data_IF_233877803688
#
_entry.id   IF_233877803688
#
_cell.length_a   1.000
_cell.length_b   1.000
_cell.length_c   1.000
_cell.angle_alpha   90.00
_cell.angle_beta   90.00
_cell.angle_gamma   90.00
#
_symmetry.space_group_name_H-M   'P 1'
#
loop_
_entity.id
_entity.type
_entity.pdbx_description
1 polymer ?
#
# COMPACT_ATOMS: atom_id res chain seq x y z
N UNK A 1 -4.67 11.65 -2.53
CA UNK A 1 -3.92 9.82 -1.79
C UNK A 1 -4.81 8.99 -3.02
N UNK A 2 -3.99 8.39 -3.89
CA UNK A 2 -4.42 7.09 -4.17
C UNK A 2 -4.08 5.35 -3.48
N UNK A 3 -4.90 5.14 -3.56
CA UNK A 3 -5.06 3.67 -2.60
C UNK A 3 -5.45 2.11 -3.31
N UNK A 4 -4.78 1.18 -3.16
CA UNK A 4 -4.85 0.14 -3.91
C UNK A 4 -5.33 -1.04 -2.47
N UNK A 5 -6.15 -1.67 -3.24
CA UNK A 5 -6.60 -2.63 -2.17
C UNK A 5 -6.63 -4.29 -2.91
N UNK A 6 -5.88 -5.00 -2.75
CA UNK A 6 -5.91 -6.40 -3.17
C UNK A 6 -6.92 -7.24 -2.55
N UNK A 7 -7.94 -8.05 -2.91
CA UNK A 7 -8.43 -8.47 -2.23
C UNK A 7 -8.13 -9.74 -2.39
N UNK A 8 -7.59 -10.80 -1.17
CA UNK A 8 -7.37 -12.10 -1.17
C UNK A 8 -8.46 -12.98 -1.45
N UNK A 9 -8.12 -13.62 -2.87
CA UNK A 9 -8.57 -14.96 -3.33
C UNK A 9 -7.83 -16.19 -3.85
N UNK A 10 -8.04 -17.11 -3.06
CA UNK A 10 -6.94 -18.16 -3.47
C UNK A 10 -6.35 -17.78 -4.87
N UNK A 11 -4.90 -18.48 -4.42
CA UNK A 11 -4.05 -18.16 -6.19
C UNK A 11 -4.61 -19.36 -7.30
N UNK A 12 -4.66 -18.82 -7.72
CA UNK A 12 -5.67 -19.32 -8.99
C UNK A 12 -6.91 -19.04 -9.39
N UNK A 13 -7.66 -18.02 -8.95
CA UNK A 13 -9.18 -16.89 -9.68
C UNK A 13 -8.80 -15.68 -9.48
N UNK A 14 -9.35 -15.10 -10.31
CA UNK A 14 -9.69 -13.82 -10.98
C UNK A 14 -9.71 -12.87 -9.91
N UNK A 15 -9.13 -12.06 -9.59
CA UNK A 15 -9.16 -10.90 -8.41
C UNK A 15 -9.62 -9.71 -9.00
N UNK A 16 -10.37 -8.43 -8.29
CA UNK A 16 -10.39 -7.13 -8.22
C UNK A 16 -9.25 -6.75 -7.72
N UNK A 17 -8.81 -5.64 -8.47
CA UNK A 17 -7.82 -4.55 -7.83
C UNK A 17 -8.61 -3.36 -8.29
N UNK A 18 -8.82 -2.28 -7.26
CA UNK A 18 -9.47 -1.11 -7.05
C UNK A 18 -8.59 -0.12 -6.66
N UNK A 19 -8.15 1.27 -7.37
CA UNK A 19 -7.40 2.18 -7.79
C UNK A 19 -8.46 3.47 -6.82
N UNK A 20 -8.05 3.91 -5.57
CA UNK A 20 -9.08 4.77 -5.02
C UNK A 20 -8.44 6.17 -4.53
N UNK A 21 -9.24 7.31 -4.56
CA UNK A 21 -8.90 8.74 -3.98
C UNK A 21 -9.30 9.08 -2.76
N UNK A 22 -8.75 9.47 -1.65
CA UNK A 22 -8.46 9.30 -0.51
C UNK A 22 -8.36 10.77 0.12
N UNK A 23 -9.64 11.32 1.17
CA UNK A 23 -9.20 12.33 1.64
C UNK A 23 -9.19 12.09 3.16
N UNK A 24 -9.37 13.52 4.11
CA UNK A 24 -9.51 12.94 5.48
C UNK A 24 -10.81 13.20 5.67
N UNK A 25 -11.56 13.33 4.88
CA UNK A 25 -13.20 13.33 5.13
C UNK A 25 -13.70 11.95 4.46
N UNK A 26 -13.34 11.37 2.98
CA UNK A 26 -14.32 10.65 2.50
C UNK A 26 -13.24 9.82 1.51
N UNK A 27 -13.85 8.72 0.66
CA UNK A 27 -12.95 8.12 -0.34
C UNK A 27 -13.68 7.33 -1.61
N UNK A 28 -13.14 7.65 -2.63
CA UNK A 28 -14.14 7.48 -3.18
C UNK A 28 -13.39 6.30 -4.32
N UNK A 29 -13.64 5.57 -5.06
CA UNK A 29 -13.04 4.61 -6.02
C UNK A 29 -13.28 4.90 -7.92
N UNK A 30 -12.09 5.23 -8.15
CA UNK A 30 -11.53 6.04 -9.16
C UNK A 30 -11.24 5.27 -10.49
N UNK A 31 -10.49 3.59 -10.24
CA UNK A 31 -10.33 2.65 -11.11
C UNK A 31 -10.35 1.30 -11.24
N UNK A 32 -10.67 0.73 -11.63
CA UNK A 32 -10.96 -0.85 -11.47
C UNK A 32 -10.02 -1.93 -12.85
N UNK A 33 -9.65 -2.87 -12.21
CA UNK A 33 -8.58 -3.72 -12.73
C UNK A 33 -9.48 -5.21 -12.49
N UNK A 34 -9.30 -5.97 -13.19
CA UNK A 34 -9.52 -7.57 -12.88
C UNK A 34 -8.25 -8.43 -13.25
N UNK A 35 -7.36 -8.71 -12.61
CA UNK A 35 -6.37 -9.57 -12.42
C UNK A 35 -6.65 -11.06 -12.79
N UNK A 36 -6.27 -11.26 -14.02
CA UNK A 36 -5.91 -12.29 -14.98
C UNK A 36 -4.65 -13.32 -14.32
N UNK A 37 -4.80 -14.65 -13.77
CA UNK A 37 -3.76 -15.16 -13.29
C UNK A 37 -3.31 -16.23 -14.51
N UNK A 38 -1.91 -16.39 -14.41
CA UNK A 38 -1.21 -16.80 -16.00
C UNK A 38 -1.94 -17.62 -16.18
N UNK A 39 -2.70 -18.75 -15.60
CA UNK A 39 -3.29 -19.84 -16.35
C UNK A 39 -4.19 -19.89 -17.36
N UNK A 40 -4.87 -18.03 -17.12
CA UNK A 40 -6.31 -17.68 -18.37
C UNK A 40 -5.01 -16.65 -19.52
N UNK A 41 -4.28 -17.30 -19.66
CA UNK A 41 -3.25 -16.12 -20.57
C UNK A 41 -2.65 -16.78 -21.31
N UNK A 42 -3.11 -17.33 -22.79
CA UNK A 42 -2.47 -17.80 -23.66
C UNK A 42 -1.24 -18.06 -24.16
N UNK A 43 -0.96 -16.61 -23.76
CA UNK A 43 1.04 -16.40 -23.91
C UNK A 43 1.89 -17.18 -22.70
N UNK A 44 0.77 -17.27 -21.58
CA UNK A 44 1.81 -17.98 -20.53
C UNK A 44 2.07 -19.20 -20.64
N UNK A 45 3.32 -19.59 -20.24
CA UNK A 45 4.05 -21.17 -20.23
C UNK A 45 2.78 -22.11 -19.14
N UNK A 46 1.68 -21.47 -18.40
CA UNK A 46 0.68 -21.97 -17.34
C UNK A 46 -0.11 -21.38 -17.93
N UNK A 47 -0.71 -21.82 -19.17
CA UNK A 47 -2.03 -21.05 -19.95
C UNK A 47 -2.42 -22.97 -19.20
N UNK A 48 -4.05 -23.06 -18.93
CA UNK A 48 -4.66 -24.35 -18.72
C UNK A 48 -5.84 -23.57 -19.82
N UNK A 49 -5.62 -24.48 -21.06
CA UNK A 49 -6.49 -25.15 -22.01
C UNK A 49 -8.00 -24.87 -22.26
N UNK A 50 -8.42 -25.15 -20.75
CA UNK A 50 -9.81 -24.95 -20.07
C UNK A 50 -10.33 -23.39 -20.17
N UNK A 51 -8.94 -22.96 -19.18
CA UNK A 51 -9.17 -21.60 -18.88
C UNK A 51 -9.28 -20.58 -19.89
N UNK A 52 -8.21 -20.81 -21.02
CA UNK A 52 -8.62 -20.02 -22.26
C UNK A 52 -8.97 -20.16 -22.81
N UNK A 53 -9.59 -21.36 -23.08
CA UNK A 53 -11.11 -21.29 -24.14
C UNK A 53 -12.23 -20.57 -23.15
N UNK A 54 -12.51 -20.83 -22.01
CA UNK A 54 -13.28 -19.88 -21.45
C UNK A 54 -13.43 -18.02 -21.81
N UNK A 55 -12.05 -18.01 -22.12
CA UNK A 55 -11.83 -16.41 -22.64
C UNK A 55 -12.71 -15.66 -23.66
N UNK A 56 -12.74 -16.12 -24.60
CA UNK A 56 -14.10 -16.38 -25.75
C UNK A 56 -15.20 -15.72 -25.14
N UNK A 57 -15.88 -17.11 -24.21
CA UNK A 57 -17.08 -17.42 -23.63
C UNK A 57 -17.42 -16.10 -22.47
N UNK A 58 -16.30 -15.65 -22.00
CA UNK A 58 -16.59 -14.85 -21.24
C UNK A 58 -16.07 -13.10 -21.94
N UNK A 59 -15.96 -13.12 -22.92
CA UNK A 59 -15.94 -11.70 -23.89
C UNK A 59 -14.15 -10.72 -23.35
N UNK A 60 -13.47 -11.43 -23.25
CA UNK A 60 -12.12 -11.41 -22.45
C UNK A 60 -11.19 -10.85 -23.90
N UNK A 61 -11.10 -9.25 -23.76
CA UNK A 61 -10.42 -9.13 -24.99
C UNK A 61 -9.43 -9.83 -25.33
N UNK A 62 -8.88 -9.61 -26.68
CA UNK A 62 -7.34 -10.39 -27.14
C UNK A 62 -6.15 -10.15 -26.28
N UNK A 63 -5.89 -8.53 -26.56
CA UNK A 63 -4.97 -7.93 -25.90
C UNK A 63 -4.66 -8.10 -24.29
N UNK A 64 -5.78 -8.40 -23.31
CA UNK A 64 -5.76 -8.61 -22.14
C UNK A 64 -5.24 -10.07 -21.59
N UNK A 65 -4.24 -9.91 -21.44
CA UNK A 65 -2.87 -11.05 -20.88
C UNK A 65 -2.98 -11.21 -19.14
N UNK A 66 -1.68 -11.87 -19.02
CA UNK A 66 -1.62 -11.95 -17.44
C UNK A 66 -0.83 -10.78 -17.01
N UNK A 67 -0.75 -9.98 -15.74
CA UNK A 67 -0.43 -9.01 -15.88
C UNK A 67 0.22 -9.11 -14.20
N UNK A 68 1.36 -9.15 -13.44
CA UNK A 68 1.19 -9.06 -12.04
C UNK A 68 0.64 -7.99 -11.78
N UNK A 69 0.21 -8.30 -10.41
CA UNK A 69 -0.44 -7.24 -9.70
C UNK A 69 0.11 -6.03 -9.02
N UNK A 70 1.41 -5.82 -9.09
CA UNK A 70 2.03 -4.67 -8.73
C UNK A 70 2.14 -3.83 -9.85
N UNK A 71 1.99 -4.15 -11.14
CA UNK A 71 2.91 -3.77 -12.30
C UNK A 71 1.44 -3.47 -12.55
N UNK A 72 -0.08 -3.91 -12.47
CA UNK A 72 -1.42 -3.35 -12.85
C UNK A 72 -1.48 -2.21 -12.07
N UNK A 73 -0.82 -2.48 -10.61
CA UNK A 73 -1.24 -1.26 -9.63
C UNK A 73 -0.61 0.06 -10.11
N UNK A 74 0.80 0.32 -10.78
CA UNK A 74 1.35 0.93 -11.94
C UNK A 74 0.74 1.64 -12.88
N UNK A 75 -0.04 0.69 -13.63
CA UNK A 75 -0.58 0.90 -15.21
C UNK A 75 -1.72 1.92 -14.24
N UNK A 76 -2.41 1.31 -13.45
CA UNK A 76 -3.98 2.24 -12.95
C UNK A 76 -2.81 3.55 -12.40
N UNK A 77 -2.42 3.84 -11.63
CA UNK A 77 -1.43 4.83 -11.56
C UNK A 77 -1.64 5.91 -12.66
N UNK A 78 -0.74 5.14 -13.64
CA UNK A 78 -0.46 6.17 -14.59
C UNK A 78 -2.08 6.44 -15.87
N UNK A 79 -2.49 5.78 -15.90
CA UNK A 79 -4.02 5.69 -16.22
C UNK A 79 -4.73 7.06 -15.54
N UNK A 80 -4.77 6.61 -14.32
CA UNK A 80 -5.75 7.59 -13.40
C UNK A 80 -4.83 9.09 -13.90
N UNK A 81 -3.71 9.43 -13.94
CA UNK A 81 -2.55 10.61 -13.95
C UNK A 81 -3.17 11.39 -15.45
N UNK A 82 -3.13 10.42 -16.84
CA UNK A 82 -3.87 9.97 -17.90
C UNK A 82 -5.03 11.15 -18.07
N UNK A 83 -5.76 10.63 -16.81
CA UNK A 83 -6.94 11.23 -16.78
C UNK A 83 -7.19 12.74 -16.31
N UNK A 84 -5.60 13.48 -15.89
CA UNK A 84 -5.53 14.95 -15.57
C UNK A 84 -5.85 14.50 -14.05
N UNK A 85 -6.09 13.33 -13.10
CA UNK A 85 -6.04 13.28 -12.18
C UNK A 85 -4.85 13.41 -10.93
N UNK A 86 -4.93 14.25 -10.07
CA UNK A 86 -3.37 14.65 -9.70
C UNK A 86 -3.55 13.40 -8.70
N UNK A 87 -2.59 12.58 -8.43
CA UNK A 87 -1.88 11.83 -7.44
C UNK A 87 -0.51 11.60 -6.81
N UNK A 88 -0.61 12.85 -6.11
CA UNK A 88 0.81 13.41 -4.89
C UNK A 88 1.41 11.91 -4.31
N UNK A 89 0.51 10.79 -3.69
CA UNK A 89 1.14 10.33 -2.58
C UNK A 89 0.27 8.87 -3.05
N UNK A 90 0.79 7.78 -3.28
CA UNK A 90 0.26 6.58 -2.97
C UNK A 90 0.46 5.59 -1.39
N UNK A 91 -0.69 4.72 -0.97
CA UNK A 91 -1.21 4.44 -0.18
C UNK A 91 -1.09 2.79 -0.52
N UNK A 92 -0.73 1.67 -0.13
CA UNK A 92 -0.68 0.31 -0.37
C UNK A 92 -0.58 -0.66 1.13
N UNK A 93 -1.28 -2.03 0.32
CA UNK A 93 -0.91 -2.81 1.67
C UNK A 93 0.27 -3.90 1.51
N UNK A 94 0.57 -5.09 2.84
CA UNK A 94 1.89 -4.95 2.72
C UNK A 94 2.21 -6.35 1.27
N UNK A 95 1.43 -6.66 0.60
CA UNK A 95 1.56 -7.39 -0.40
C UNK A 95 2.31 -6.72 -1.77
N UNK A 96 2.07 -5.77 -1.66
CA UNK A 96 2.58 -4.33 -2.49
C UNK A 96 4.00 -4.04 -2.03
N UNK A 97 4.35 -3.58 -1.14
CA UNK A 97 5.03 -2.85 -0.20
C UNK A 97 6.63 -4.09 -0.05
N UNK A 98 6.05 -5.11 0.05
CA UNK A 98 7.15 -6.35 -0.25
C UNK A 98 8.07 -6.29 -1.35
N UNK A 99 7.32 -6.23 -2.09
CA UNK A 99 7.60 -6.35 -3.82
C UNK A 99 8.63 -4.98 -4.16
N UNK A 100 9.44 -5.27 -3.90
CA UNK A 100 11.10 -4.43 -4.61
C UNK A 100 10.53 -3.83 -5.85
N UNK A 101 10.18 -4.34 -7.13
CA UNK A 101 10.08 -3.86 -8.29
C UNK A 101 8.59 -2.61 -8.12
N UNK A 102 7.72 -3.05 -7.22
CA UNK A 102 6.75 -1.86 -7.02
C UNK A 102 7.31 -0.67 -6.12
N UNK A 103 8.31 -0.98 -5.36
CA UNK A 103 9.08 0.49 -4.76
C UNK A 103 9.63 1.29 -6.02
N UNK A 104 10.49 0.74 -6.87
CA UNK A 104 11.78 0.85 -7.27
C UNK A 104 10.22 1.64 -8.41
N UNK A 105 9.42 0.96 -9.41
CA UNK A 105 8.42 1.92 -9.80
C UNK A 105 7.69 3.26 -9.70
N UNK A 106 7.69 3.34 -8.50
CA UNK A 106 7.05 4.39 -7.94
C UNK A 106 8.08 5.57 -7.72
N UNK A 107 9.09 5.00 -7.35
CA UNK A 107 10.33 6.37 -7.62
C UNK A 107 10.67 6.90 -8.84
N UNK A 108 10.73 5.96 -9.81
CA UNK A 108 10.76 6.50 -11.26
C UNK A 108 9.79 7.47 -11.27
N UNK A 109 8.81 7.34 -10.61
CA UNK A 109 7.44 8.25 -11.19
C UNK A 109 7.34 9.25 -10.15
N UNK A 110 8.55 9.12 -9.50
CA UNK A 110 8.25 10.40 -8.29
C UNK A 110 7.15 10.74 -7.21
N UNK A 111 6.79 9.47 -7.02
CA UNK A 111 5.46 9.20 -6.39
C UNK A 111 5.99 9.14 -5.05
N UNK A 112 5.15 10.23 -4.19
CA UNK A 112 5.76 9.83 -2.73
C UNK A 112 4.67 8.46 -1.82
N UNK A 113 4.93 7.81 -1.35
CA UNK A 113 4.19 6.46 -0.42
C UNK A 113 4.62 6.50 1.09
N UNK A 114 3.30 5.49 1.27
CA UNK A 114 3.51 5.01 2.26
C UNK A 114 2.88 3.90 2.34
N UNK A 115 3.56 2.76 2.19
CA UNK A 115 2.81 0.76 1.98
C UNK A 115 2.83 0.00 3.44
N UNK A 116 2.52 -0.70 3.59
CA UNK A 116 2.48 -1.92 4.48
C UNK A 116 3.76 -2.58 4.16
N UNK A 117 4.30 -3.25 4.75
CA UNK A 117 5.44 -3.67 4.87
C UNK A 117 6.20 -5.13 5.64
N UNK A 118 6.33 -6.57 5.60
CA UNK A 118 6.71 -6.77 6.08
C UNK A 118 7.93 -6.92 6.99
N UNK A 119 7.62 -7.67 8.13
CA UNK A 119 8.97 -8.07 9.18
C UNK A 119 10.28 -8.83 8.59
N UNK A 120 9.95 -9.25 7.61
CA UNK A 120 10.95 -10.11 7.57
C UNK A 120 11.96 -8.77 6.25
N UNK A 121 11.90 -8.39 5.74
CA UNK A 121 12.78 -7.46 4.98
C UNK A 121 13.89 -7.27 5.76
N UNK A 122 14.93 -7.11 4.78
CA UNK A 122 16.17 -6.75 5.51
C UNK A 122 16.72 -5.06 5.53
N UNK A 123 17.44 -4.74 6.16
CA UNK A 123 17.86 -3.31 5.97
C UNK A 123 18.71 -3.03 6.81
N UNK A 124 19.89 -1.69 6.25
CA UNK A 124 20.62 -1.25 7.07
C UNK A 124 20.24 0.04 7.98
N UNK A 125 20.22 0.44 9.90
CA UNK A 125 20.84 1.83 10.19
C UNK A 125 20.62 2.83 9.13
N UNK A 126 20.53 4.18 9.19
CA UNK A 126 20.22 5.65 8.30
C UNK A 126 21.50 5.69 9.14
N UNK A 127 22.71 5.58 9.71
CA UNK A 127 23.68 6.28 10.14
C UNK A 127 24.99 4.95 9.17
N UNK A 128 24.20 3.95 8.74
CA UNK A 128 25.47 2.51 8.01
C UNK A 128 25.57 3.21 6.69
N UNK A 129 26.82 3.54 6.56
CA UNK A 129 27.76 4.30 5.45
C UNK A 129 28.76 3.26 5.03
N UNK A 130 28.40 2.91 3.28
CA UNK A 130 29.52 1.97 2.98
C UNK A 130 30.74 2.43 3.05
N UNK A 131 31.86 1.53 3.68
CA UNK A 131 33.02 2.01 3.92
C UNK A 131 33.74 0.92 2.97
N UNK A 132 35.10 1.51 1.81
CA UNK A 132 36.21 0.50 1.35
C UNK A 132 37.23 0.14 2.10
N UNK A 133 37.43 -1.03 2.76
CA UNK A 133 38.90 -1.38 3.13
C UNK A 133 40.32 -0.68 2.18
N UNK A 134 41.26 -0.67 2.85
CA UNK A 134 42.55 -0.60 2.26
C UNK A 134 42.77 -1.51 1.69
N UNK A 135 43.76 -1.12 0.45
CA UNK A 135 44.27 -2.43 -0.50
C UNK A 135 45.29 -2.36 0.02
N UNK A 136 45.15 -4.24 0.25
CA UNK A 136 46.52 -4.84 0.98
C UNK A 136 47.46 -4.99 -0.11
N UNK A 137 47.54 -4.68 -1.64
CA UNK A 137 48.01 -5.20 -2.40
C UNK A 137 47.82 -6.56 -2.98
N UNK A 138 47.22 -7.08 -2.61
CA UNK A 138 46.88 -8.89 -2.80
C UNK A 138 45.53 -8.85 -3.72
N UNK A 139 45.13 -9.94 -4.77
CA UNK A 139 44.18 -10.13 -5.04
C UNK A 139 43.16 -8.55 -5.48
N UNK A 140 42.13 -8.68 -5.70
CA UNK A 140 40.86 -7.61 -6.42
C UNK A 140 40.75 -6.86 -5.32
N UNK A 141 40.82 -5.72 -5.96
CA UNK A 141 40.66 -4.26 -5.09
C UNK A 141 39.02 -4.09 -4.26
N UNK A 142 39.71 -3.81 -3.17
CA UNK A 142 37.78 -4.01 -2.52
C UNK A 142 37.32 -2.89 -2.87
N UNK A 143 36.08 -3.51 -2.93
CA UNK A 143 34.53 -2.74 -3.22
C UNK A 143 34.23 -2.02 -1.92
N UNK A 144 33.78 -0.72 -2.14
CA UNK A 144 32.59 -0.47 -0.84
C UNK A 144 31.37 -1.32 -0.39
N UNK A 145 31.42 -1.21 0.49
CA UNK A 145 30.31 -2.57 1.49
C UNK A 145 30.13 -1.46 2.91
N UNK A 146 28.66 -1.95 2.99
CA UNK A 146 28.28 -1.81 4.58
C UNK A 146 29.19 -2.91 5.37
N UNK A 147 29.99 -2.13 6.48
CA UNK A 147 30.72 -3.14 7.15
C UNK A 147 30.01 -4.05 8.09
N UNK A 148 28.65 -3.61 8.53
CA UNK A 148 27.49 -4.71 9.16
C UNK A 148 26.86 -5.38 8.33
N UNK A 149 26.24 -6.80 8.47
CA UNK A 149 25.11 -7.50 7.64
C UNK A 149 24.21 -6.70 8.15
N UNK A 150 23.25 -6.25 7.26
CA UNK A 150 21.71 -5.95 6.78
C UNK A 150 20.82 -6.92 8.05
N UNK A 151 20.24 -6.10 8.67
CA UNK A 151 19.27 -6.87 9.79
C UNK A 151 17.75 -6.62 9.43
N UNK A 152 17.02 -7.81 10.13
CA UNK A 152 15.73 -7.69 9.89
C UNK A 152 15.26 -6.22 10.30
N UNK A 153 13.95 -5.83 9.32
CA UNK A 153 13.29 -4.71 10.44
C UNK A 153 12.70 -4.66 11.41
N UNK A 154 12.18 -5.54 11.87
CA UNK A 154 11.40 -6.05 13.22
C UNK A 154 12.78 -5.99 14.52
N UNK A 155 13.91 -6.52 14.07
CA UNK A 155 15.14 -6.39 15.14
C UNK A 155 15.56 -4.56 15.10
N UNK A 156 15.77 -4.21 13.97
CA UNK A 156 16.25 -2.51 14.39
C UNK A 156 15.08 -1.80 15.21
N UNK A 157 13.64 -2.16 15.01
CA UNK A 157 13.09 -1.72 15.96
C UNK A 157 13.08 -2.16 17.15
N UNK A 158 13.10 -3.51 17.41
CA UNK A 158 13.26 -3.55 18.80
C UNK A 158 14.39 -2.91 19.61
N UNK A 159 15.84 -3.00 18.84
CA UNK A 159 16.86 -2.15 18.98
C UNK A 159 16.51 -1.10 19.72
N UNK A 160 16.18 -0.36 19.03
CA UNK A 160 15.80 1.04 19.59
C UNK A 160 14.54 1.28 20.89
N UNK A 161 14.51 0.02 21.36
CA UNK A 161 13.50 0.18 22.49
C UNK A 161 12.01 0.39 22.39
N UNK A 162 11.30 -0.27 23.45
CA UNK A 162 9.89 0.26 23.47
C UNK A 162 9.72 1.68 24.00
N UNK A 163 10.86 2.31 24.92
CA UNK A 163 10.88 3.62 25.69
C UNK A 163 10.88 5.07 24.18
N UNK A 164 11.31 4.62 22.95
CA UNK A 164 11.45 5.32 21.85
C UNK A 164 9.92 5.31 21.34
N UNK A 165 8.98 4.63 21.47
CA UNK A 165 7.62 4.47 21.15
C UNK A 165 6.73 5.51 21.42
N UNK A 166 6.60 6.53 21.03
CA UNK A 166 5.54 7.70 21.29
C UNK A 166 3.94 7.76 21.06
N UNK A 167 3.15 7.70 22.18
CA UNK A 167 1.97 7.73 21.42
C UNK A 167 1.41 8.76 20.50
N UNK A 168 0.26 7.97 19.64
CA UNK A 168 -0.06 9.07 18.64
C UNK A 168 -1.26 8.78 18.29
N UNK A 169 -2.40 10.27 18.01
CA UNK A 169 -3.76 9.60 18.28
C UNK A 169 -3.85 9.64 16.28
N UNK A 170 -4.52 9.59 15.85
CA UNK A 170 -5.03 9.33 14.69
C UNK A 170 -6.25 9.63 13.96
N UNK A 171 -7.42 9.67 15.02
CA UNK A 171 -8.38 9.52 14.32
C UNK A 171 -9.61 9.47 15.54
N UNK A 172 -10.40 10.23 16.00
CA UNK A 172 -11.40 10.09 16.69
C UNK A 172 -12.51 8.56 15.83
N UNK A 173 -12.93 7.89 16.49
CA UNK A 173 -13.94 6.75 16.27
C UNK A 173 -15.37 7.20 16.66
N UNK A 174 -16.38 6.49 15.56
CA UNK A 174 -17.51 6.60 15.76
C UNK A 174 -18.12 6.02 16.94
N UNK A 175 -17.50 5.21 18.03
CA UNK A 175 -18.39 4.75 19.24
C UNK A 175 -18.33 6.27 20.15
N UNK A 176 -19.23 5.57 21.08
CA UNK A 176 -18.92 6.62 22.19
C UNK A 176 -17.75 6.56 23.28
N UNK A 177 -16.95 7.59 24.33
CA UNK A 177 -16.30 7.25 24.56
C UNK A 177 -15.79 8.71 25.35
N UNK A 178 -14.48 8.62 26.44
CA UNK A 178 -13.98 9.76 27.08
C UNK A 178 -13.38 10.57 26.40
N UNK A 179 -13.64 11.01 24.79
CA UNK A 179 -12.80 11.79 24.15
C UNK A 179 -13.52 13.36 24.86
N UNK A 180 -12.90 14.41 24.22
CA UNK A 180 -13.27 15.60 24.88
C UNK A 180 -14.63 16.37 23.54
N UNK A 181 -14.74 15.39 23.03
CA UNK A 181 -16.28 14.94 21.94
C UNK A 181 -17.01 13.85 22.17
N UNK A 182 -16.65 13.55 23.32
CA UNK A 182 -17.57 12.35 23.69
C UNK A 182 -17.26 11.27 22.24
N UNK A 183 -16.68 10.80 21.52
CA UNK A 183 -15.92 9.72 20.78
C UNK A 183 -14.84 8.77 21.29
N UNK A 184 -14.98 7.69 20.95
CA UNK A 184 -13.83 6.83 21.41
C UNK A 184 -12.25 7.42 20.36
N UNK A 185 -11.12 8.06 21.12
CA UNK A 185 -10.35 7.70 20.38
C UNK A 185 -9.55 6.94 19.87
N UNK A 186 -8.87 6.85 18.65
CA UNK A 186 -8.10 5.91 18.08
C UNK A 186 -6.81 6.77 18.35
N UNK A 187 -5.92 5.74 19.24
CA UNK A 187 -5.12 5.76 19.71
C UNK A 187 -3.56 4.41 20.34
N UNK A 188 -2.42 4.66 19.58
CA UNK A 188 -1.51 3.93 19.60
C UNK A 188 -0.60 3.95 19.81
N UNK A 189 1.06 3.49 20.10
CA UNK A 189 2.36 4.16 20.12
C UNK A 189 2.81 3.14 18.85
N UNK A 190 4.13 4.12 18.59
CA UNK A 190 4.75 4.52 17.27
C UNK A 190 5.95 4.49 17.48
N UNK A 191 7.07 3.58 17.17
CA UNK A 191 8.44 3.95 16.60
C UNK A 191 8.61 4.49 15.32
N UNK A 192 9.20 5.33 15.08
CA UNK A 192 9.55 5.67 13.49
C UNK A 192 10.69 5.74 13.51
N UNK A 193 11.56 4.46 12.36
CA UNK A 193 13.12 4.92 12.78
C UNK A 193 13.58 5.55 11.03
N UNK A 194 14.68 5.79 10.38
CA UNK A 194 15.07 6.05 9.49
C UNK A 194 15.69 4.51 9.29
N UNK A 195 15.41 4.39 8.12
CA UNK A 195 16.68 2.76 7.52
C UNK A 195 16.56 2.63 5.88
N UNK A 196 17.82 1.97 5.87
CA UNK A 196 18.39 1.75 4.41
C UNK A 196 17.79 0.68 3.88
N UNK A 197 16.81 0.39 3.01
CA UNK A 197 16.22 -1.03 2.30
C UNK A 197 17.21 -1.68 1.67
N UNK A 198 17.53 -3.14 2.21
CA UNK A 198 18.67 -3.33 1.88
C UNK A 198 18.29 -4.86 0.94
N UNK A 199 17.16 -4.91 0.34
CA UNK A 199 17.12 -6.70 -0.41
C UNK A 199 17.70 -6.58 -1.43
N UNK A 200 18.01 -7.80 -1.81
CA UNK A 200 18.48 -7.58 -3.68
C UNK A 200 18.11 -7.14 -4.75
N UNK A 201 16.91 -6.55 -4.48
CA UNK A 201 16.41 -6.44 -5.71
C UNK A 201 16.53 -4.92 -5.95
N UNK A 202 16.66 -4.36 -4.62
CA UNK A 202 16.98 -2.83 -4.51
C UNK A 202 18.26 -2.34 -4.47
N UNK A 203 19.46 -3.59 -4.21
CA UNK A 203 20.77 -3.42 -4.78
C UNK A 203 20.97 -3.23 -6.16
N UNK A 204 20.14 -4.12 -6.59
CA UNK A 204 20.83 -4.16 -8.17
C UNK A 204 20.34 -3.40 -8.66
N UNK A 205 19.35 -2.65 -8.44
CA UNK A 205 18.77 -1.35 -9.00
C UNK A 205 19.25 0.37 -8.48
N UNK A 206 19.96 0.24 -7.29
CA UNK A 206 21.13 1.15 -6.79
C UNK A 206 21.89 1.17 -7.68
N UNK A 207 22.66 2.38 -8.09
CA UNK A 207 23.41 2.62 -9.47
C UNK A 207 24.73 2.66 -8.09
N UNK A 208 24.80 3.20 -7.00
CA UNK A 208 25.64 3.31 -6.44
C UNK A 208 25.67 2.49 -5.48
N UNK A 209 26.70 2.30 -4.40
CA UNK A 209 26.60 1.56 -2.79
C UNK A 209 26.00 2.44 -1.92
N UNK A 210 25.56 3.23 -2.00
CA UNK A 210 24.76 4.29 -1.28
C UNK A 210 23.30 3.69 -1.25
N UNK A 211 22.53 2.91 -0.63
CA UNK A 211 20.98 2.95 -0.46
C UNK A 211 19.69 4.14 -0.06
N UNK A 212 18.87 4.14 -0.67
CA UNK A 212 18.75 4.99 -0.26
C UNK A 212 17.61 5.09 1.18
N UNK A 213 17.46 6.02 1.88
CA UNK A 213 17.14 5.98 3.29
C UNK A 213 15.34 6.68 3.01
N UNK A 214 14.26 5.50 3.98
CA UNK A 214 13.25 5.54 4.18
C UNK A 214 12.95 5.64 5.44
N UNK A 215 12.07 6.38 5.97
CA UNK A 215 11.02 6.13 7.01
C UNK A 215 10.22 4.52 7.47
N UNK A 216 10.42 3.84 7.99
CA UNK A 216 9.92 3.12 9.06
C UNK A 216 9.39 3.28 10.38
N UNK A 217 7.72 3.64 10.06
CA UNK A 217 6.58 4.01 11.45
C UNK A 217 6.49 2.29 11.64
N UNK A 218 6.51 1.82 12.94
CA UNK A 218 6.07 0.97 13.90
C UNK A 218 5.57 0.86 14.77
N UNK A 219 3.91 -0.14 14.52
CA UNK A 219 3.69 0.25 15.72
C UNK A 219 3.65 -0.62 16.63
N UNK A 220 3.76 -0.33 18.07
CA UNK A 220 4.09 -1.18 19.13
C UNK A 220 3.16 -0.51 20.24
N UNK A 221 2.07 -1.77 20.32
CA UNK A 221 1.11 -1.15 21.69
C UNK A 221 1.50 -1.19 23.34
N UNK A 222 1.66 -0.75 23.80
CA UNK A 222 1.59 -0.95 24.97
C UNK A 222 1.82 -2.21 25.91
N UNK A 223 0.66 -2.70 25.29
CA UNK A 223 -0.01 -4.05 25.82
C UNK A 223 1.08 -5.18 25.25
N UNK A 224 1.67 -4.83 24.14
CA UNK A 224 2.37 -6.15 23.32
C UNK A 224 3.57 -5.65 23.68
N UNK A 225 4.57 -7.01 23.54
CA UNK A 225 5.97 -7.04 23.65
C UNK A 225 6.46 -7.06 22.80
N UNK A 226 6.22 -6.85 21.52
CA UNK A 226 6.64 -6.89 20.32
C UNK A 226 5.78 -5.69 19.70
N UNK A 227 6.48 -5.05 18.43
CA UNK A 227 5.68 -4.24 17.30
C UNK A 227 4.93 -5.40 16.40
N UNK A 228 3.89 -4.64 16.19
CA UNK A 228 2.56 -5.85 15.60
C UNK A 228 2.40 -5.28 13.73
N UNK A 229 3.10 -3.87 13.72
CA UNK A 229 2.74 -3.31 12.22
C UNK A 229 3.54 -2.45 11.87
N UNK A 230 4.10 -2.72 10.22
CA UNK A 230 5.29 -2.14 9.85
C UNK A 230 5.09 -1.20 8.79
N UNK A 231 5.26 -0.31 8.61
CA UNK A 231 5.13 0.47 6.92
C UNK A 231 6.47 1.05 6.61
N UNK A 232 6.88 1.03 5.19
CA UNK A 232 7.76 1.80 4.60
C UNK A 232 7.26 3.08 4.05
N UNK A 233 8.09 4.09 3.79
CA UNK A 233 7.66 5.70 3.13
C UNK A 233 9.33 6.19 2.74
N UNK A 234 9.04 6.66 1.80
CA UNK A 234 9.62 7.66 0.86
C UNK A 234 9.57 9.24 1.64
N UNK A 235 8.55 9.63 2.27
CA UNK A 235 8.46 10.92 2.71
C UNK A 235 10.14 11.96 3.62
N UNK A 236 9.84 13.20 3.24
CA UNK A 236 10.77 13.55 3.75
C UNK A 236 11.31 13.42 5.59
N UNK A 237 12.64 13.62 5.42
CA UNK A 237 13.00 13.58 6.71
C UNK A 237 12.23 14.66 7.51
N UNK A 238 11.67 16.01 7.24
CA UNK A 238 11.01 16.96 7.87
C UNK A 238 9.54 16.31 8.02
N UNK A 239 9.38 15.53 7.91
CA UNK A 239 7.95 14.70 8.14
C UNK A 239 7.51 14.10 9.73
N UNK A 240 6.35 15.21 10.16
CA UNK A 240 6.38 14.96 11.36
C UNK A 240 5.49 13.41 11.79
N UNK A 241 5.98 12.71 12.66
CA UNK A 241 5.40 11.36 13.03
C UNK A 241 3.52 11.18 13.08
N UNK A 242 2.47 11.73 13.38
CA UNK A 242 1.57 11.92 12.95
C UNK A 242 0.81 11.92 11.69
N UNK A 243 2.07 12.52 11.00
CA UNK A 243 1.55 12.93 9.19
C UNK A 243 2.04 11.07 8.59
N UNK A 244 2.87 10.88 9.45
CA UNK A 244 3.56 9.56 8.97
C UNK A 244 2.42 8.41 9.50
N UNK A 245 1.98 8.47 10.59
CA UNK A 245 0.84 7.04 11.38
C UNK A 245 -0.17 7.83 10.61
N UNK A 246 -1.16 8.89 10.20
CA UNK A 246 -2.17 9.45 10.06
C UNK A 246 -2.69 8.62 8.55
N UNK A 247 -1.16 8.90 7.92
CA UNK A 247 -1.30 8.68 6.28
C UNK A 247 -1.20 6.76 6.38
N UNK A 248 -0.26 6.17 7.34
CA UNK A 248 -0.19 4.80 6.86
C UNK A 248 -1.44 3.86 7.65
N UNK A 249 -2.59 4.79 8.53
CA UNK A 249 -3.71 4.35 9.07
C UNK A 249 -5.11 4.81 8.49
N UNK A 250 -4.63 5.10 7.12
CA UNK A 250 -5.76 5.67 5.63
C UNK A 250 -6.54 4.68 5.10
N UNK A 251 -5.58 3.06 5.45
CA UNK A 251 -5.96 2.23 4.93
C UNK A 251 -7.55 1.63 5.73
N UNK A 252 -7.75 1.62 6.82
CA UNK A 252 -9.01 1.37 7.38
C UNK A 252 -10.47 2.28 6.81
N UNK A 253 -10.22 3.80 6.23
CA UNK A 253 -11.02 3.75 5.69
C UNK A 253 -11.42 3.07 4.36
N UNK A 254 -10.52 2.26 3.70
CA UNK A 254 -10.52 1.84 2.54
C UNK A 254 -11.50 0.45 2.99
N UNK A 255 -10.93 -0.13 3.71
CA UNK A 255 -11.60 -1.79 3.94
C UNK A 255 -12.84 -1.39 4.48
N UNK A 256 -13.14 -0.38 5.41
CA UNK A 256 -14.56 0.22 5.71
C UNK A 256 -15.01 0.38 4.11
N UNK A 257 -14.86 1.29 3.45
CA UNK A 257 -15.76 1.71 2.06
C UNK A 257 -16.02 0.64 1.11
N UNK A 258 -14.84 0.33 1.08
CA UNK A 258 -14.77 -1.50 0.73
C UNK A 258 -15.98 -2.74 1.54
N UNK A 259 -15.91 -2.56 2.41
CA UNK A 259 -16.46 -3.60 3.12
C UNK A 259 -18.26 -2.99 2.70
N UNK A 260 -18.69 -1.43 2.99
CA UNK A 260 -19.97 -0.88 2.59
C UNK A 260 -20.34 -1.32 1.20
N UNK A 261 -19.53 -1.53 0.29
CA UNK A 261 -19.73 -1.53 -1.45
C UNK A 261 -20.24 -3.22 -1.33
N UNK A 262 -19.22 -4.02 -0.65
CA UNK A 262 -19.63 -5.09 -0.52
C UNK A 262 -20.95 -5.97 0.05
N UNK A 263 -21.21 -5.79 1.17
CA UNK A 263 -22.63 -5.69 2.01
C UNK A 263 -23.86 -5.04 1.64
N UNK A 264 -23.55 -3.72 1.38
CA UNK A 264 -24.89 -2.44 0.97
C UNK A 264 -25.00 -2.27 -0.21
N UNK A 265 -23.95 -1.99 -1.31
CA UNK A 265 -24.05 -2.03 -2.77
C UNK A 265 -23.64 -3.17 -3.33
N UNK A 266 -24.05 -4.59 -2.87
CA UNK A 266 -23.17 -5.35 -3.79
C UNK A 266 -22.42 -5.75 -4.64
N UNK A 267 -20.81 -4.73 -4.43
CA UNK A 267 -20.13 -5.51 -5.29
C UNK A 267 -19.97 -6.96 -5.05
N UNK A 268 -20.24 -7.84 -4.83
CA UNK A 268 -20.18 -9.03 -4.51
C UNK A 268 -21.21 -9.92 -5.28
N UNK A 269 -22.30 -8.98 -5.33
CA UNK A 269 -23.04 -9.60 -5.85
C UNK A 269 -23.35 -9.99 -7.09
N UNK A 270 -22.28 -9.67 -8.32
CA UNK A 270 -22.19 -9.64 -9.77
C UNK A 270 -22.51 -11.42 -10.08
N UNK A 271 -23.25 -12.02 -11.17
CA UNK A 271 -23.69 -13.60 -11.13
C UNK A 271 -23.35 -13.61 -12.33
N UNK A 272 -22.88 -12.64 -12.91
CA UNK A 272 -22.79 -12.43 -14.66
C UNK A 272 -21.27 -13.18 -15.11
N UNK A 273 -21.00 -13.30 -16.35
CA UNK A 273 -19.67 -14.29 -16.73
C UNK A 273 -18.42 -13.10 -17.76
N UNK A 274 -19.64 -12.11 -18.14
CA UNK A 274 -18.82 -11.28 -19.20
C UNK A 274 -17.70 -10.44 -18.36
N UNK A 275 -16.99 -9.88 -19.35
CA UNK A 275 -15.66 -8.79 -18.61
C UNK A 275 -16.67 -8.13 -18.55
N UNK A 276 -16.99 -7.07 -20.10
CA UNK A 276 -17.44 -5.96 -20.08
C UNK A 276 -19.22 -5.72 -18.51
N UNK A 277 -19.72 -7.08 -18.74
CA UNK A 277 -20.91 -7.52 -17.33
C UNK A 277 -19.84 -6.77 -16.36
N UNK A 278 -18.84 -7.28 -16.01
CA UNK A 278 -17.63 -6.98 -14.50
C UNK A 278 -18.01 -6.06 -14.25
N UNK A 279 -17.24 -5.23 -15.66
CA UNK A 279 -16.49 -3.58 -15.69
C UNK A 279 -17.65 -2.27 -15.01
N UNK A 280 -18.90 -2.83 -16.02
CA UNK A 280 -19.87 -2.21 -16.06
C UNK A 280 -20.95 -2.30 -14.47
N UNK A 281 -20.93 -3.02 -13.96
CA UNK A 281 -21.38 -4.02 -12.60
C UNK A 281 -20.54 -3.19 -11.64
N UNK A 282 -19.15 -3.16 -11.61
CA UNK A 282 -18.22 -2.18 -10.74
C UNK A 282 -18.32 -0.77 -10.86
N UNK A 283 -18.41 -0.53 -12.04
CA UNK A 283 -18.97 0.95 -12.40
C UNK A 283 -19.69 1.62 -11.46
N UNK A 284 -21.52 0.90 -11.65
CA UNK A 284 -22.52 1.33 -11.55
C UNK A 284 -22.34 1.17 -9.39
N UNK A 285 -22.14 0.04 -8.70
CA UNK A 285 -21.97 0.21 -7.35
C UNK A 285 -20.67 1.15 -6.59
N UNK A 286 -19.60 1.66 -8.13
CA UNK A 286 -18.70 2.68 -7.92
C UNK A 286 -19.40 3.92 -7.88
N UNK A 287 -20.33 4.37 -8.56
CA UNK A 287 -21.01 5.30 -8.81
C UNK A 287 -22.13 5.62 -7.17
N UNK A 288 -22.81 4.67 -7.04
CA UNK A 288 -23.97 4.55 -5.97
C UNK A 288 -23.27 4.55 -4.58
N UNK A 289 -21.80 4.36 -4.75
CA UNK A 289 -20.93 4.31 -3.38
C UNK A 289 -20.43 5.82 -2.91
N UNK A 290 -20.33 6.45 -4.58
CA UNK A 290 -19.72 8.09 -4.78
C UNK A 290 -21.11 9.26 -4.33
N UNK A 291 -22.18 8.61 -4.24
CA UNK A 291 -23.34 9.08 -4.23
C UNK A 291 -23.75 9.19 -3.15
N UNK A 292 -23.78 7.78 -2.02
CA UNK A 292 -24.06 7.99 -0.50
C UNK A 292 -22.60 8.54 0.00
N UNK A 293 -21.78 8.74 -0.58
CA UNK A 293 -20.31 9.64 0.06
C UNK A 293 -20.48 11.12 -0.07
N UNK A 294 -21.27 11.53 -1.14
CA UNK A 294 -21.83 13.00 -1.23
C UNK A 294 -22.74 13.33 -0.34
N UNK A 295 -23.38 12.36 -0.31
CA UNK A 295 -24.59 12.37 0.95
C UNK A 295 -24.40 12.84 2.22
N UNK A 296 -23.00 12.15 2.37
CA UNK A 296 -22.75 11.82 3.88
C UNK A 296 -22.13 13.17 3.91
N UNK A 297 -20.90 13.81 3.28
CA UNK A 297 -20.70 15.00 3.29
C UNK A 297 -21.55 16.10 3.19
N UNK A 298 -22.63 16.41 2.43
CA UNK A 298 -23.25 17.52 2.48
C UNK A 298 -23.85 17.47 3.37
N UNK A 299 -24.78 16.24 3.97
CA UNK A 299 -25.81 16.40 5.68
C UNK A 299 -24.51 16.54 6.91
N UNK A 300 -23.11 16.39 6.56
CA UNK A 300 -22.05 16.51 7.65
C UNK A 300 -21.39 17.71 7.57
N UNK A 301 -22.19 19.47 7.50
CA UNK A 301 -22.29 20.55 8.16
C UNK A 301 -23.31 21.03 8.84
N UNK A 302 -23.98 20.56 10.34
CA UNK A 302 -24.13 21.03 11.68
C UNK A 302 -24.71 20.13 12.53
N UNK A 303 -23.57 19.78 12.95
CA UNK A 303 -23.54 19.62 14.79
C UNK A 303 -23.05 20.94 15.32
N UNK A 304 -23.42 22.35 14.73
CA UNK A 304 -22.72 23.53 15.54
C UNK A 304 -23.83 24.17 15.53
N UNK A 305 -25.42 24.10 16.11
CA UNK A 305 -25.84 25.18 16.30
C UNK A 305 -25.69 25.77 17.66
N UNK A 306 -25.84 26.32 18.05
CA UNK A 306 -25.38 27.17 19.23
C UNK A 306 -27.06 27.22 20.23
N UNK A 307 -26.22 27.03 21.78
CA UNK A 307 -26.52 28.38 22.89
C UNK A 307 -26.40 27.56 24.21
#
# INVERSE_FOLDING_TARGET
>A
RCAGSCSRRSRGSCGPLAGRGTSNNASAAVDWRLFLPESWDPASPKADPVKVARRTKCAVPAEVGHVEKWQLALDMIDETRSWGIEVPQVIADGGYGDTAAFRLGREERGLTYVVGHSTTTTAQCEDARPHTPDYTGRGRRPVAAHPNPAQQVKSLVIAAGKSSARPVQWREGSRPGSGRSGHKRMYSRFVALRIRPAGREIRKATAGTELPVHWLPAEWPATENEPVQFWLSNLPETTPLPVLVRTAKVRWRIENDYREMKQALGLAHFEGRTWPGWHHHVTLVSVAHAFCTLQRLTRSPKETAPA
#
